data_IF_048290463805
#
_entry.id   IF_048290463805
#
_cell.length_a   1.000
_cell.length_b   1.000
_cell.length_c   1.000
_cell.angle_alpha   90.00
_cell.angle_beta   90.00
_cell.angle_gamma   90.00
#
_symmetry.space_group_name_H-M   'P 1'
#
loop_
_entity.id
_entity.type
_entity.pdbx_description
1 polymer ?
#
# COMPACT_ATOMS: atom_id res chain seq x y z
N UNK A 1 -55.41 -16.05 -11.20
CA UNK A 1 -54.57 -15.97 -10.34
C UNK A 1 -54.71 -16.10 -9.06
N UNK A 2 -54.10 -17.40 -8.40
CA UNK A 2 -54.02 -17.90 -6.74
C UNK A 2 -53.17 -16.80 -6.30
N UNK A 3 -53.84 -16.24 -4.86
CA UNK A 3 -53.47 -15.32 -4.05
C UNK A 3 -51.97 -15.65 -3.74
N UNK A 4 -51.15 -16.62 -3.66
CA UNK A 4 -50.12 -17.01 -3.72
C UNK A 4 -49.15 -16.93 -4.67
N UNK A 5 -49.44 -17.02 -5.66
CA UNK A 5 -48.64 -16.74 -6.53
C UNK A 5 -48.58 -14.96 -7.07
N UNK A 6 -49.44 -13.86 -6.82
CA UNK A 6 -49.33 -12.55 -6.30
C UNK A 6 -48.05 -12.17 -5.85
N UNK A 7 -48.76 -12.65 -3.99
CA UNK A 7 -47.77 -12.79 -3.21
C UNK A 7 -46.01 -13.23 -3.47
N UNK A 8 -45.70 -14.07 -4.29
CA UNK A 8 -44.53 -14.74 -4.59
C UNK A 8 -43.63 -13.48 -5.77
N UNK A 9 -44.89 -13.08 -6.90
CA UNK A 9 -44.29 -12.18 -7.93
C UNK A 9 -43.44 -10.80 -7.05
N UNK A 10 -45.04 -10.16 -6.80
CA UNK A 10 -44.47 -9.25 -5.93
C UNK A 10 -43.46 -9.12 -4.63
N UNK A 11 -43.03 -10.59 -3.93
CA UNK A 11 -41.76 -10.57 -3.16
C UNK A 11 -40.49 -10.26 -3.86
N UNK A 12 -40.70 -11.22 -4.89
CA UNK A 12 -39.71 -11.30 -6.31
C UNK A 12 -39.23 -10.08 -6.49
N UNK A 13 -40.18 -9.37 -6.91
CA UNK A 13 -39.95 -8.18 -7.94
C UNK A 13 -39.18 -7.26 -6.72
N UNK A 14 -40.14 -7.11 -5.03
CA UNK A 14 -39.39 -6.41 -4.21
C UNK A 14 -37.88 -6.32 -3.70
N UNK A 15 -37.70 -7.73 -3.53
CA UNK A 15 -36.14 -8.23 -3.11
C UNK A 15 -35.21 -7.53 -4.31
N UNK A 16 -35.47 -8.31 -5.98
CA UNK A 16 -34.51 -7.80 -7.09
C UNK A 16 -34.70 -5.95 -6.94
N UNK A 17 -35.24 -5.79 -6.84
CA UNK A 17 -34.89 -3.84 -6.71
C UNK A 17 -34.81 -3.63 -5.66
N UNK A 18 -34.52 -4.57 -4.88
CA UNK A 18 -33.98 -4.20 -3.39
C UNK A 18 -32.50 -4.08 -2.98
N UNK A 19 -32.06 -5.19 -4.25
CA UNK A 19 -30.78 -5.80 -4.37
C UNK A 19 -30.31 -4.22 -5.29
N UNK A 20 -30.40 -4.06 -6.37
CA UNK A 20 -30.22 -2.85 -7.25
C UNK A 20 -30.10 -1.43 -6.06
N UNK A 21 -31.06 -1.20 -5.32
CA UNK A 21 -30.88 -0.06 -4.97
C UNK A 21 -29.83 -0.11 -3.70
N UNK A 22 -29.38 -1.47 -3.28
CA UNK A 22 -28.71 -1.37 -1.93
C UNK A 22 -27.17 -1.31 -2.73
N UNK A 23 -27.32 -2.19 -3.60
CA UNK A 23 -25.91 -2.13 -4.88
C UNK A 23 -25.46 -0.40 -5.20
N UNK A 24 -26.47 0.16 -5.31
CA UNK A 24 -26.14 1.78 -5.65
C UNK A 24 -25.73 2.44 -4.17
N UNK A 25 -26.47 2.20 -3.34
CA UNK A 25 -25.93 2.73 -2.17
C UNK A 25 -24.59 2.26 -1.77
N UNK A 26 -24.24 0.94 -1.97
CA UNK A 26 -22.63 0.94 -1.39
C UNK A 26 -22.23 1.35 -2.40
N UNK A 27 -22.22 0.91 -3.34
CA UNK A 27 -21.07 1.64 -4.34
C UNK A 27 -20.99 3.23 -4.41
N UNK A 28 -21.60 3.93 -3.75
CA UNK A 28 -21.95 5.60 -3.25
C UNK A 28 -21.06 5.60 -1.86
N UNK A 29 -21.13 4.84 -0.88
CA UNK A 29 -19.98 4.37 -0.22
C UNK A 29 -19.31 4.52 0.01
N UNK A 30 -18.39 3.10 -1.40
CA UNK A 30 -17.24 3.03 -1.90
C UNK A 30 -16.53 3.63 -2.34
N UNK A 31 -17.46 4.94 -3.07
CA UNK A 31 -16.74 6.05 -3.65
C UNK A 31 -16.08 7.15 -2.99
N UNK A 32 -16.70 7.27 -1.88
CA UNK A 32 -16.25 8.19 -0.26
C UNK A 32 -14.59 7.34 -0.11
N UNK A 33 -14.87 6.51 0.23
CA UNK A 33 -13.35 6.03 0.55
C UNK A 33 -12.02 5.81 -0.25
N UNK A 34 -12.63 5.70 -1.31
CA UNK A 34 -11.30 5.65 -2.62
C UNK A 34 -10.83 6.39 -2.48
N UNK A 35 -11.50 8.31 -2.16
CA UNK A 35 -10.56 9.31 -2.38
C UNK A 35 -9.85 9.46 -0.90
N UNK A 36 -9.69 8.78 -0.27
CA UNK A 36 -9.27 8.67 1.23
C UNK A 36 -7.74 7.44 0.71
N UNK A 37 -8.08 6.77 0.12
CA UNK A 37 -7.16 5.92 -0.09
C UNK A 37 -6.05 7.33 -1.11
N UNK A 38 -6.27 8.03 -2.21
CA UNK A 38 -5.66 8.72 -3.04
C UNK A 38 -4.85 9.92 -1.64
N UNK A 39 -5.60 10.18 -0.66
CA UNK A 39 -4.95 11.63 0.08
C UNK A 39 -3.80 10.24 1.02
N UNK A 40 -3.83 9.55 1.50
CA UNK A 40 -2.93 8.61 2.33
C UNK A 40 -1.60 8.12 0.80
N UNK A 41 -1.89 8.28 -0.45
CA UNK A 41 -0.91 8.18 -1.39
C UNK A 41 -0.11 9.34 -1.65
N UNK A 42 -0.51 10.61 -1.57
CA UNK A 42 -0.01 11.64 -1.56
C UNK A 42 1.09 12.12 -0.39
N UNK A 43 0.43 11.66 1.09
CA UNK A 43 1.05 11.74 1.86
C UNK A 43 2.55 11.13 2.17
N UNK A 44 2.32 9.99 1.53
CA UNK A 44 3.53 8.68 1.22
C UNK A 44 4.15 9.31 0.13
N UNK A 45 4.01 10.12 -0.57
CA UNK A 45 4.74 10.59 -1.39
C UNK A 45 5.58 11.68 -1.07
N UNK A 46 4.70 12.38 0.03
CA UNK A 46 5.80 13.85 0.48
C UNK A 46 6.62 13.16 1.12
N UNK A 47 6.67 11.87 2.21
CA UNK A 47 7.46 11.49 3.03
C UNK A 47 8.80 10.95 2.65
N UNK A 48 8.42 10.01 1.29
CA UNK A 48 9.65 9.74 0.72
C UNK A 48 10.33 10.70 -0.45
N UNK A 49 9.91 11.90 -0.44
CA UNK A 49 10.47 12.86 -1.01
C UNK A 49 11.55 13.86 0.34
N UNK A 50 10.87 13.76 1.46
CA UNK A 50 12.02 14.15 2.21
C UNK A 50 13.19 12.82 2.47
N UNK A 51 12.89 11.85 2.72
CA UNK A 51 13.66 11.15 2.86
C UNK A 51 14.78 11.02 1.60
N UNK A 52 14.52 11.18 -0.01
CA UNK A 52 15.09 10.84 -0.92
C UNK A 52 16.05 12.20 -0.55
N UNK A 53 15.29 13.70 0.03
CA UNK A 53 16.41 14.28 -0.27
C UNK A 53 17.84 14.64 0.78
N UNK A 54 17.41 13.63 2.18
CA UNK A 54 17.95 13.53 3.53
C UNK A 54 19.06 12.37 2.84
N UNK A 55 19.11 11.61 2.12
CA UNK A 55 19.58 10.71 1.33
C UNK A 55 21.11 11.10 0.83
N UNK A 56 20.62 12.00 -0.16
CA UNK A 56 21.18 12.70 -1.62
C UNK A 56 22.12 14.10 -0.70
N UNK A 57 21.94 14.29 0.64
CA UNK A 57 22.42 15.39 1.31
C UNK A 57 23.30 14.51 2.50
N UNK A 58 23.07 13.41 2.74
CA UNK A 58 24.13 12.49 3.76
C UNK A 58 25.26 12.02 2.72
N UNK A 59 24.72 11.61 1.22
CA UNK A 59 25.87 11.26 0.35
C UNK A 59 26.77 11.91 -0.43
N UNK A 60 26.28 13.38 -0.44
CA UNK A 60 27.34 14.97 -0.65
C UNK A 60 28.30 14.92 0.51
N UNK A 61 27.81 15.01 1.66
CA UNK A 61 28.16 15.17 2.77
C UNK A 61 29.25 14.23 2.80
N UNK A 62 29.38 12.49 2.86
CA UNK A 62 29.97 11.40 2.30
C UNK A 62 30.87 11.65 1.68
N UNK A 63 31.09 12.07 0.27
CA UNK A 63 31.77 12.68 -0.82
C UNK A 63 32.78 13.78 -0.13
N UNK A 64 32.32 15.03 0.58
CA UNK A 64 33.14 15.81 0.85
C UNK A 64 34.16 15.08 2.06
N UNK A 65 33.56 14.80 3.34
CA UNK A 65 34.26 14.00 4.04
C UNK A 65 35.57 12.83 3.59
N UNK A 66 35.39 11.83 2.40
CA UNK A 66 35.86 10.78 1.62
C UNK A 66 37.08 11.95 1.19
N UNK A 67 37.45 13.10 0.70
CA UNK A 67 38.20 14.02 -0.15
C UNK A 67 39.59 14.31 1.16
N UNK A 68 39.13 14.56 2.55
CA UNK A 68 39.63 14.86 3.43
C UNK A 68 40.55 13.29 4.18
N UNK A 69 39.63 12.60 4.00
CA UNK A 69 40.37 11.55 4.55
C UNK A 69 39.27 9.99 4.09
N UNK A 70 40.74 9.10 3.13
CA UNK A 70 40.81 8.11 3.11
C UNK A 70 40.19 6.87 3.73
N UNK A 71 38.71 6.43 3.86
CA UNK A 71 38.41 5.55 4.50
C UNK A 71 38.84 3.60 3.82
N UNK A 72 39.31 3.52 4.40
CA UNK A 72 39.50 1.90 3.41
C UNK A 72 38.56 1.11 4.38
N UNK A 73 38.11 1.02 3.01
CA UNK A 73 36.57 -0.23 3.36
C UNK A 73 37.37 -1.42 3.55
N UNK A 74 37.17 -1.68 4.99
CA UNK A 74 37.18 -3.08 5.56
C UNK A 74 36.77 -4.60 4.73
N UNK A 75 37.43 -4.58 3.96
CA UNK A 75 36.90 -6.00 3.00
C UNK A 75 37.42 -7.15 4.23
N UNK A 76 36.84 -7.38 5.53
CA UNK A 76 37.36 -8.55 6.51
C UNK A 76 35.90 -9.26 6.65
N UNK A 77 35.80 -10.51 5.56
CA UNK A 77 34.65 -11.78 5.90
C UNK A 77 36.08 -12.50 6.26
N UNK A 78 36.51 -12.35 7.63
CA UNK A 78 37.65 -13.52 8.09
C UNK A 78 36.85 -15.14 8.17
N UNK A 79 36.80 -15.67 7.37
CA UNK A 79 36.93 -17.31 7.57
C UNK A 79 36.13 -17.67 7.85
N UNK A 80 35.19 -18.65 6.81
CA UNK A 80 34.74 -20.04 6.83
C UNK A 80 35.61 -21.26 6.93
N UNK A 81 36.56 -21.36 7.75
CA UNK A 81 37.53 -22.35 8.58
C UNK A 81 36.90 -22.93 9.34
N UNK A 82 35.98 -24.00 8.75
CA UNK A 82 35.23 -24.94 9.97
C UNK A 82 35.14 -26.73 9.23
N UNK A 83 36.28 -26.72 9.45
CA UNK A 83 36.52 -28.55 9.16
C UNK A 83 35.54 -29.19 10.60
N UNK A 84 34.39 -29.66 10.17
CA UNK A 84 33.56 -30.79 10.51
C UNK A 84 33.78 -32.04 10.07
N UNK A 85 34.30 -32.82 10.94
CA UNK A 85 34.71 -34.28 10.65
C UNK A 85 32.89 -35.32 10.84
N UNK A 86 33.04 -36.18 9.61
CA UNK A 86 31.95 -36.71 9.75
C UNK A 86 32.51 -38.16 8.74
#
# INVERSE_FOLDING_TARGET
MSRAAKATLATTSLLCGGVIWFVHYFQRAEKAAMHAGVIRDEERTRIKRERQLDFEMQRELEKEYQKSQSVSSVNEAPGTGGEGKG
#
